data_IF_951498191110
#
_entry.id   IF_951498191110
#
_cell.length_a   1.000
_cell.length_b   1.000
_cell.length_c   1.000
_cell.angle_alpha   90.00
_cell.angle_beta   90.00
_cell.angle_gamma   90.00
#
_symmetry.space_group_name_H-M   'P 1'
#
loop_
_entity.id
_entity.type
_entity.pdbx_description
1 polymer ?
#
# COMPACT_ATOMS: atom_id res chain seq x y z
N UNK A 1 5.92 -8.53 6.43
CA UNK A 1 7.07 -8.12 5.61
C UNK A 1 6.64 -6.92 5.09
N UNK A 2 5.40 -6.21 5.19
CA UNK A 2 5.69 -5.06 5.00
C UNK A 2 6.31 -4.04 6.05
N UNK A 3 6.62 -4.15 7.66
CA UNK A 3 7.34 -3.66 8.12
C UNK A 3 8.76 -3.62 7.79
N UNK A 4 9.24 -4.98 7.46
CA UNK A 4 10.48 -4.88 6.79
C UNK A 4 11.21 -4.63 5.91
N UNK A 5 10.09 -4.34 4.89
CA UNK A 5 10.41 -3.26 3.73
C UNK A 5 10.63 -2.25 4.35
N UNK A 6 9.68 -1.68 5.19
CA UNK A 6 9.65 0.00 5.60
C UNK A 6 11.50 -0.03 6.21
N UNK A 7 11.46 -1.13 7.35
CA UNK A 7 12.80 -0.59 8.06
C UNK A 7 14.03 -0.69 7.44
N UNK A 8 13.89 -1.85 5.91
CA UNK A 8 15.25 -1.96 5.06
C UNK A 8 15.08 0.04 4.49
N UNK A 9 14.30 0.20 4.50
CA UNK A 9 14.31 1.71 3.10
C UNK A 9 13.99 2.61 3.54
N UNK A 10 13.28 2.83 4.72
CA UNK A 10 12.80 4.12 4.90
C UNK A 10 13.88 5.48 5.35
N UNK A 11 15.01 4.83 5.51
CA UNK A 11 16.14 5.68 5.40
C UNK A 11 16.49 6.18 4.27
N UNK A 12 16.47 5.46 2.99
CA UNK A 12 16.79 5.46 2.03
C UNK A 12 15.91 6.72 0.65
N UNK A 13 14.82 6.43 1.65
CA UNK A 13 13.74 7.87 0.71
C UNK A 13 12.18 6.61 0.71
N UNK A 14 12.20 5.44 0.92
CA UNK A 14 11.12 4.78 0.49
C UNK A 14 9.63 5.20 1.57
N UNK A 15 8.92 5.57 1.25
CA UNK A 15 7.45 5.60 2.31
C UNK A 15 6.51 4.39 1.66
N UNK A 16 6.27 3.95 2.53
CA UNK A 16 5.37 2.67 3.23
C UNK A 16 3.82 3.50 3.87
N UNK A 17 2.67 3.56 2.94
CA UNK A 17 1.63 3.52 3.50
C UNK A 17 0.28 2.80 3.87
N UNK A 18 0.03 2.47 4.73
CA UNK A 18 -0.82 1.59 4.56
C UNK A 18 -2.33 1.95 4.91
N UNK A 19 -3.16 1.49 4.23
CA UNK A 19 -4.56 1.96 3.53
C UNK A 19 -5.41 0.99 3.76
N UNK A 20 -6.02 1.22 5.39
CA UNK A 20 -7.12 0.18 5.93
C UNK A 20 -8.58 0.16 5.18
N UNK A 21 -9.34 -0.76 4.63
CA UNK A 21 -10.38 -0.33 3.88
C UNK A 21 -11.25 -1.36 4.16
N UNK A 22 -12.59 -1.13 4.46
CA UNK A 22 -14.13 -1.92 4.34
C UNK A 22 -14.56 -2.42 3.43
N UNK A 23 -13.36 -2.42 2.29
CA UNK A 23 -14.49 -2.32 0.80
C UNK A 23 -14.29 -4.19 0.65
N UNK A 24 -13.61 -5.17 1.08
CA UNK A 24 -13.35 -6.40 1.25
C UNK A 24 -14.03 -7.03 2.73
N UNK A 25 -14.69 -6.45 3.32
CA UNK A 25 -14.95 -6.87 4.08
C UNK A 25 -14.34 -7.77 5.49
N UNK A 26 -13.53 -7.67 5.39
CA UNK A 26 -12.44 -7.78 6.02
C UNK A 26 -11.77 -7.51 7.53
N UNK A 27 -12.04 -6.01 7.10
CA UNK A 27 -11.71 -4.68 8.86
C UNK A 27 -12.76 -4.33 9.08
N UNK A 28 -13.38 -4.56 9.96
CA UNK A 28 -14.40 -3.87 10.26
C UNK A 28 -15.08 -2.80 11.82
N UNK A 29 -13.22 -2.54 12.79
CA UNK A 29 -12.96 -2.16 13.34
C UNK A 29 -12.95 -0.46 12.97
N UNK A 30 -13.13 0.32 14.13
CA UNK A 30 -12.96 1.95 14.19
C UNK A 30 -11.88 2.22 13.85
N UNK A 31 -11.14 3.07 13.28
CA UNK A 31 -9.95 4.00 12.96
C UNK A 31 -8.75 3.89 13.77
N UNK A 32 -9.26 4.21 15.33
CA UNK A 32 -8.28 3.77 16.23
C UNK A 32 -8.28 2.27 16.68
N UNK A 33 -9.35 1.52 16.22
CA UNK A 33 -8.77 -0.17 17.07
C UNK A 33 -7.81 -0.77 16.08
N UNK A 34 -7.95 -0.66 14.41
CA UNK A 34 -6.96 -0.81 13.74
C UNK A 34 -5.91 -0.89 13.91
N UNK A 35 -5.41 0.46 14.00
CA UNK A 35 -4.12 1.09 14.39
C UNK A 35 -3.80 0.49 15.42
N UNK A 36 -3.89 0.52 16.56
CA UNK A 36 -3.91 -0.23 18.38
C UNK A 36 -3.49 -2.01 17.28
N UNK A 37 -4.35 -2.48 16.81
CA UNK A 37 -4.77 -3.75 16.30
C UNK A 37 -2.93 -4.46 15.61
N UNK A 38 -3.13 -2.83 14.43
CA UNK A 38 -1.79 -3.46 13.40
C UNK A 38 -0.17 -2.74 14.47
N UNK A 39 -0.52 -2.08 15.18
CA UNK A 39 0.78 -1.76 16.31
C UNK A 39 1.53 -2.61 17.28
N UNK A 40 0.03 -3.15 17.95
CA UNK A 40 0.37 -3.76 19.02
C UNK A 40 0.76 -5.58 18.52
N UNK A 41 0.01 -6.30 17.43
CA UNK A 41 0.30 -7.07 17.19
C UNK A 41 0.78 -7.51 15.92
N UNK A 42 1.66 -6.36 15.36
CA UNK A 42 2.37 -6.76 13.83
C UNK A 42 3.51 -6.09 14.04
N UNK A 43 3.41 -5.60 15.03
CA UNK A 43 4.60 -4.23 15.72
C UNK A 43 4.67 -3.51 14.18
N UNK A 44 3.73 -3.04 13.93
CA UNK A 44 4.23 -1.63 12.35
C UNK A 44 4.43 -0.60 12.90
N UNK A 45 5.30 0.17 12.67
CA UNK A 45 5.69 1.64 12.62
C UNK A 45 5.74 2.41 11.43
N UNK A 46 5.35 2.10 10.14
CA UNK A 46 4.77 2.74 8.78
C UNK A 46 3.73 3.36 9.23
N UNK A 47 3.29 4.58 8.55
CA UNK A 47 2.46 5.61 8.53
C UNK A 47 0.65 4.37 8.09
N UNK A 48 -0.22 4.94 9.13
CA UNK A 48 -1.26 4.20 8.35
C UNK A 48 -2.44 4.97 8.76
N UNK A 49 -3.23 4.74 7.19
CA UNK A 49 -4.40 6.45 7.19
C UNK A 49 -5.89 5.74 7.84
N UNK A 50 -6.84 6.67 7.63
CA UNK A 50 -7.83 6.41 8.44
C UNK A 50 -8.63 5.21 7.11
N UNK A 51 -9.84 4.40 7.77
CA UNK A 51 -10.55 3.74 7.18
C UNK A 51 -11.08 4.26 5.85
N UNK A 52 -10.71 3.71 4.57
CA UNK A 52 -10.69 4.80 2.93
C UNK A 52 -11.31 3.31 2.30
N UNK A 53 -12.74 4.16 1.16
CA UNK A 53 -12.88 3.33 0.25
C UNK A 53 -12.05 3.13 -0.75
N UNK A 54 -11.77 2.37 -1.37
CA UNK A 54 -10.66 1.67 -2.52
C UNK A 54 -11.10 1.37 -3.64
N UNK A 55 -12.22 1.28 -3.45
CA UNK A 55 -12.75 0.79 -4.94
C UNK A 55 -14.22 1.24 -5.17
N UNK A 56 -14.73 1.06 -6.66
CA UNK A 56 -16.36 1.64 -6.34
C UNK A 56 -16.44 2.78 -6.98
N UNK A 57 -17.64 3.62 -6.65
CA UNK A 57 -17.59 4.94 -6.85
C UNK A 57 -17.32 5.70 -5.82
N UNK A 58 -17.28 5.25 -4.90
CA UNK A 58 -17.30 5.89 -3.54
C UNK A 58 -15.59 5.72 -3.42
N UNK A 59 -14.20 5.45 -4.21
CA UNK A 59 -13.45 5.30 -3.65
C UNK A 59 -12.63 6.29 -3.31
N UNK A 60 -11.61 6.94 -2.57
CA UNK A 60 -10.82 7.87 -2.17
C UNK A 60 -10.10 8.38 -3.60
N UNK A 61 -10.26 9.47 -4.26
CA UNK A 61 -9.86 10.17 -5.66
C UNK A 61 -8.15 9.60 -5.99
N UNK A 62 -7.53 9.33 -4.72
CA UNK A 62 -5.90 8.48 -5.45
C UNK A 62 -5.90 7.37 -5.61
N UNK A 63 -7.49 6.56 -5.63
CA UNK A 63 -7.41 5.07 -6.25
C UNK A 63 -7.92 5.37 -7.35
N UNK A 64 -8.82 6.47 -7.90
CA UNK A 64 -9.32 6.67 -8.91
C UNK A 64 -8.30 7.40 -9.93
N UNK A 65 -7.11 8.20 -9.20
CA UNK A 65 -6.34 8.76 -10.04
C UNK A 65 -5.39 7.24 -10.60
N UNK A 66 -5.11 6.92 -10.19
CA UNK A 66 -4.08 5.81 -10.17
C UNK A 66 -4.96 4.42 -11.23
N UNK A 67 -5.72 4.57 -11.33
CA UNK A 67 -6.47 3.49 -12.25
C UNK A 67 -7.16 4.49 -13.26
N UNK A 68 -7.29 5.78 -13.83
CA UNK A 68 -7.17 6.53 -14.58
C UNK A 68 -5.82 6.65 -15.35
N UNK A 69 -4.96 6.38 -14.78
CA UNK A 69 -3.48 6.66 -15.21
C UNK A 69 -2.75 5.51 -15.12
N UNK A 70 -3.03 4.52 -14.54
CA UNK A 70 -2.04 3.20 -14.89
C UNK A 70 -3.56 2.19 -15.24
N UNK A 71 -4.49 2.30 -15.45
CA UNK A 71 -5.33 1.02 -15.63
C UNK A 71 -5.90 0.63 -14.65
N UNK A 72 -6.86 -0.92 -15.32
CA UNK A 72 -7.35 -1.35 -14.49
C UNK A 72 -7.17 -2.35 -13.23
N UNK A 73 -5.38 -2.96 -13.41
CA UNK A 73 -4.74 -3.32 -12.18
C UNK A 73 -4.40 -2.54 -11.12
N UNK A 74 -4.22 -1.27 -10.82
CA UNK A 74 -4.43 -0.07 -10.25
C UNK A 74 -5.54 -0.49 -9.10
N UNK A 75 -6.65 -1.37 -9.68
CA UNK A 75 -7.68 -1.30 -8.71
C UNK A 75 -7.87 -2.21 -7.96
N UNK A 76 -7.75 -2.47 -6.73
CA UNK A 76 -7.48 -3.22 -5.56
C UNK A 76 -8.91 -4.27 -5.58
N UNK A 77 -8.19 -5.71 -5.82
CA UNK A 77 -9.48 -6.34 -5.72
C UNK A 77 -9.36 -7.36 -4.09
N UNK A 78 -8.46 -7.02 -3.76
CA UNK A 78 -8.18 -8.06 -2.43
C UNK A 78 -7.54 -7.08 -1.54
N UNK A 79 -7.30 -7.78 0.15
CA UNK A 79 -6.56 -6.97 0.88
C UNK A 79 -5.01 -7.18 0.49
N UNK A 80 -4.50 -6.20 0.86
CA UNK A 80 -2.62 -6.47 -0.02
C UNK A 80 -2.49 -6.12 -0.84
N UNK A 81 -3.15 -5.59 -1.84
CA UNK A 81 -2.93 -4.89 -2.85
C UNK A 81 -2.00 -3.28 -2.78
N UNK A 82 -1.04 -3.89 -3.66
CA UNK A 82 0.09 -2.90 -3.74
C UNK A 82 0.19 -1.72 -4.51
N UNK A 83 0.23 -0.93 -4.57
CA UNK A 83 0.45 0.22 -5.23
C UNK A 83 1.60 1.08 -5.35
N UNK A 84 2.91 0.97 -6.91
CA UNK A 84 3.72 1.61 -6.08
C UNK A 84 4.28 2.80 -7.29
N UNK A 85 4.26 4.45 -6.44
CA UNK A 85 4.62 5.37 -7.15
C UNK A 85 5.73 6.04 -6.81
N UNK A 86 6.50 6.01 -8.20
CA UNK A 86 8.09 7.04 -8.22
C UNK A 86 7.82 7.66 -7.58
N UNK A 87 9.17 9.06 -7.42
CA UNK A 87 9.26 9.99 -7.10
C UNK A 87 9.02 11.51 -8.03
N UNK A 88 8.17 10.94 -8.97
CA UNK A 88 7.93 11.77 -9.87
C UNK A 88 6.59 11.86 -9.88
N UNK A 89 5.49 11.27 -9.00
CA UNK A 89 4.41 11.04 -8.54
C UNK A 89 3.48 10.31 -9.55
N UNK A 90 3.91 9.74 -10.38
CA UNK A 90 3.66 8.29 -11.24
C UNK A 90 3.46 6.95 -10.83
N UNK A 91 2.54 6.07 -11.19
CA UNK A 91 2.36 4.98 -10.68
C UNK A 91 3.16 3.96 -11.48
N UNK A 92 4.10 3.54 -10.77
CA UNK A 92 5.22 2.87 -11.57
C UNK A 92 4.74 1.35 -11.71
N UNK A 93 4.05 0.70 -10.79
CA UNK A 93 3.95 -0.81 -10.82
C UNK A 93 2.55 -0.88 -9.71
N UNK A 94 1.98 -2.00 -10.15
CA UNK A 94 1.23 -2.60 -9.33
C UNK A 94 1.04 -4.09 -8.66
N UNK A 95 0.92 -4.65 -7.53
CA UNK A 95 1.13 -6.00 -6.54
C UNK A 95 0.35 -6.67 -6.46
N UNK A 96 -0.51 -7.83 -6.79
CA UNK A 96 -1.51 -8.09 -6.00
C UNK A 96 -1.48 -8.87 -4.63
N UNK A 97 -2.54 -9.18 -3.42
CA UNK A 97 -2.08 -9.69 -2.85
C UNK A 97 -1.08 -11.03 -2.88
N UNK A 98 -0.86 -11.71 -3.88
CA UNK A 98 -0.10 -12.88 -4.39
C UNK A 98 1.33 -12.02 -4.03
N UNK A 99 1.61 -11.17 -4.42
CA UNK A 99 3.15 -10.84 -4.40
C UNK A 99 3.52 -10.52 -3.17
N UNK A 100 4.32 -10.64 -2.65
CA UNK A 100 5.14 -10.80 -0.94
C UNK A 100 5.92 -9.52 -0.68
N UNK A 101 5.79 -8.33 0.20
CA UNK A 101 6.20 -7.50 -0.23
C UNK A 101 7.83 -7.65 -0.15
N UNK A 102 8.65 -8.51 0.48
CA UNK A 102 10.18 -8.72 0.40
C UNK A 102 10.34 -9.72 -0.70
N UNK A 103 9.51 -10.04 -1.81
CA UNK A 103 9.97 -10.57 -2.93
C UNK A 103 11.05 -10.00 -3.67
N UNK A 104 11.70 -10.89 -4.52
CA UNK A 104 12.72 -10.19 -5.20
C UNK A 104 12.59 -9.19 -6.28
N UNK A 105 11.27 -9.16 -6.60
CA UNK A 105 10.70 -8.60 -7.56
C UNK A 105 10.27 -7.34 -7.38
N UNK A 106 9.87 -7.17 -6.06
CA UNK A 106 9.19 -5.60 -5.36
C UNK A 106 10.51 -4.92 -5.34
N UNK A 107 11.31 -6.14 -3.98
CA UNK A 107 12.99 -5.18 -3.84
C UNK A 107 13.75 -4.82 -5.22
N UNK A 108 13.54 -5.16 -6.02
CA UNK A 108 14.44 -5.41 -7.70
C UNK A 108 14.43 -3.68 -8.08
N UNK A 109 12.58 -3.59 -8.00
CA UNK A 109 11.78 -2.59 -8.73
C UNK A 109 12.21 -0.78 -7.57
N UNK A 110 11.98 -1.87 -6.27
CA UNK A 110 12.44 -0.29 -5.31
C UNK A 110 14.11 0.10 -5.39
N UNK A 111 15.02 -0.93 -5.49
CA UNK A 111 16.48 -0.04 -5.35
C UNK A 111 16.38 0.14 -6.97
N UNK A 112 15.76 -0.15 -7.84
CA UNK A 112 16.05 0.63 -8.96
C UNK A 112 15.54 2.12 -9.08
N UNK A 113 14.68 2.36 -8.50
CA UNK A 113 13.75 3.64 -8.27
C UNK A 113 14.59 4.39 -7.39
N UNK A 114 15.10 3.97 -6.35
CA UNK A 114 16.20 4.70 -5.01
C UNK A 114 17.25 5.07 -5.89
N UNK A 115 17.92 4.59 -6.76
CA UNK A 115 19.11 4.80 -7.33
C UNK A 115 19.13 5.81 -8.26
N UNK A 116 17.62 6.09 -8.84
CA UNK A 116 17.82 7.22 -10.02
C UNK A 116 17.50 8.41 -9.19
#
# INVERSE_FOLDING_TARGET
>A
ELQDLWDKYYKSGLIVLGVPSNSFNQEKKRNSEIKEFCEVNFNITFPITTITNVKGDEAHEIYKWASENYGKSAIPKWNFHKILINKYGKVEETYSSFTKPMSKKIISKIDSLLEN
#
